data_IF_711973125079
#
_entry.id   IF_711973125079
#
_cell.length_a   1.000
_cell.length_b   1.000
_cell.length_c   1.000
_cell.angle_alpha   90.00
_cell.angle_beta   90.00
_cell.angle_gamma   90.00
#
_symmetry.space_group_name_H-M   'P 1'
#
loop_
_entity.id
_entity.type
_entity.pdbx_description
1 polymer ?
#
# COMPACT_ATOMS: atom_id res chain seq x y z
N UNK A 1 -14.63 53.02 9.23
CA UNK A 1 -14.09 53.39 10.68
C UNK A 1 -12.99 51.59 10.80
N UNK A 2 -11.94 51.66 10.35
CA UNK A 2 -10.57 52.38 11.13
C UNK A 2 -10.06 51.52 12.22
N UNK A 3 -9.34 50.82 12.40
CA UNK A 3 -8.13 49.99 13.28
C UNK A 3 -7.23 49.35 12.30
N UNK A 4 -6.15 50.28 12.23
CA UNK A 4 -5.33 50.03 13.01
C UNK A 4 -4.20 49.15 13.37
N UNK A 5 -3.14 48.97 12.59
CA UNK A 5 -1.33 48.95 13.03
C UNK A 5 -1.00 47.94 13.74
N UNK A 6 -0.57 47.33 13.96
CA UNK A 6 1.13 47.14 13.57
C UNK A 6 1.65 46.76 13.79
N UNK A 7 2.59 45.98 12.38
CA UNK A 7 4.19 45.91 12.31
C UNK A 7 5.08 44.84 13.37
N UNK A 8 5.48 44.19 12.61
CA UNK A 8 6.90 43.59 13.29
C UNK A 8 7.72 43.26 11.35
N UNK A 9 8.98 44.40 11.56
CA UNK A 9 9.82 44.04 10.44
C UNK A 9 11.02 43.12 11.63
N UNK A 10 11.11 42.04 11.10
CA UNK A 10 12.65 41.12 11.34
C UNK A 10 13.30 41.13 10.36
N UNK A 11 14.16 41.93 10.02
CA UNK A 11 15.69 41.78 9.50
C UNK A 11 16.60 40.48 8.86
N UNK A 12 16.33 39.61 8.11
CA UNK A 12 17.20 38.84 8.36
C UNK A 12 18.29 38.71 6.77
N UNK A 13 19.33 39.14 7.43
CA UNK A 13 20.91 39.35 7.18
C UNK A 13 21.66 38.05 7.33
N UNK A 14 22.39 37.91 6.10
CA UNK A 14 23.93 37.03 5.82
C UNK A 14 23.03 35.26 6.36
N UNK A 15 23.84 34.69 5.34
CA UNK A 15 25.39 34.30 4.75
C UNK A 15 25.41 33.64 3.55
N UNK A 16 25.93 34.22 2.71
CA UNK A 16 27.36 33.75 1.81
C UNK A 16 27.97 32.85 2.35
N UNK A 17 27.95 31.70 2.13
CA UNK A 17 29.00 30.74 2.67
C UNK A 17 29.56 29.55 1.41
N UNK A 18 30.69 29.87 0.95
CA UNK A 18 30.95 28.95 -0.07
C UNK A 18 31.53 27.37 -0.33
N UNK A 19 31.33 27.06 -1.61
CA UNK A 19 31.58 25.57 -2.22
C UNK A 19 32.31 24.66 -0.97
N UNK A 20 32.28 23.15 -0.98
CA UNK A 20 33.11 22.22 -0.44
C UNK A 20 32.63 21.24 -1.11
N UNK A 21 33.64 21.08 -2.48
CA UNK A 21 33.60 19.54 -2.75
C UNK A 21 33.98 18.56 -2.07
N UNK A 22 33.73 17.43 -1.96
CA UNK A 22 33.47 16.13 -1.34
C UNK A 22 32.72 15.05 -2.56
N UNK A 23 33.34 14.29 -3.20
CA UNK A 23 32.25 13.02 -3.34
C UNK A 23 33.55 11.84 -3.88
N UNK A 24 33.29 10.61 -3.25
CA UNK A 24 32.03 9.99 -2.24
C UNK A 24 32.75 9.24 -1.22
N UNK A 25 31.98 8.91 -1.15
CA UNK A 25 31.92 6.86 0.41
C UNK A 25 31.19 6.35 -0.12
N UNK A 26 31.31 5.49 -0.48
CA UNK A 26 30.16 4.24 -1.11
C UNK A 26 30.16 3.43 0.86
N UNK A 27 28.70 3.91 1.03
CA UNK A 27 28.03 3.25 2.10
C UNK A 27 27.26 2.04 1.81
N UNK A 28 27.43 1.23 2.78
CA UNK A 28 26.49 0.02 2.08
C UNK A 28 25.35 -0.05 1.80
N UNK A 29 24.83 -0.28 1.21
CA UNK A 29 23.67 -0.62 0.46
C UNK A 29 22.90 -1.50 1.59
N UNK A 30 22.28 -0.71 2.46
CA UNK A 30 21.01 -0.80 3.78
C UNK A 30 19.51 -1.68 1.79
N UNK A 31 20.00 -3.04 2.04
CA UNK A 31 19.11 -3.48 1.43
C UNK A 31 17.44 -3.38 2.29
N UNK A 32 16.44 -2.37 1.73
CA UNK A 32 14.93 -2.29 2.17
C UNK A 32 14.71 -3.33 2.55
N UNK A 33 15.03 -3.46 4.07
CA UNK A 33 13.70 -4.89 4.00
C UNK A 33 12.31 -4.58 3.59
N UNK A 34 12.66 -5.66 2.20
CA UNK A 34 11.11 -6.52 2.17
C UNK A 34 10.51 -6.61 3.70
N UNK A 35 9.63 -6.11 4.52
CA UNK A 35 9.19 -6.30 5.16
C UNK A 35 7.91 -7.07 5.51
N UNK A 36 8.62 -8.24 5.47
CA UNK A 36 7.88 -9.59 5.18
C UNK A 36 6.17 -9.46 6.11
N UNK A 37 5.04 -9.71 5.48
CA UNK A 37 4.13 -9.96 5.74
C UNK A 37 4.14 -9.99 7.58
N UNK A 38 3.35 -9.10 8.41
CA UNK A 38 3.18 -9.37 9.73
C UNK A 38 2.44 -10.71 9.53
N UNK A 39 3.18 -11.25 10.73
CA UNK A 39 2.62 -13.29 11.38
C UNK A 39 1.36 -13.01 12.05
N UNK A 40 1.02 -11.61 12.39
CA UNK A 40 -0.01 -11.47 12.94
C UNK A 40 -1.70 -11.91 12.06
N UNK A 41 -1.25 -11.94 10.45
CA UNK A 41 -2.12 -11.74 9.78
C UNK A 41 -2.54 -12.91 9.36
N UNK A 42 -3.96 -13.62 9.49
CA UNK A 42 -4.49 -14.85 9.04
C UNK A 42 -3.96 -15.00 7.65
N UNK A 43 -3.79 -16.69 7.49
CA UNK A 43 -3.42 -17.19 6.61
C UNK A 43 -3.60 -18.01 6.14
N UNK A 44 -3.81 -18.61 4.81
CA UNK A 44 -5.28 -19.53 4.38
C UNK A 44 -4.19 -20.91 4.63
N UNK A 45 -4.95 -21.66 4.82
CA UNK A 45 -4.53 -23.39 4.58
C UNK A 45 -4.19 -23.66 2.74
N UNK A 46 -4.13 -24.54 2.18
CA UNK A 46 -3.73 -24.97 0.80
C UNK A 46 -5.23 -24.86 0.27
N UNK A 47 -6.12 -25.07 0.68
CA UNK A 47 -7.29 -25.42 0.18
C UNK A 47 -7.92 -24.10 0.22
N UNK A 48 -8.06 -23.01 0.83
CA UNK A 48 -8.27 -21.61 1.03
C UNK A 48 -7.17 -21.47 0.06
N UNK A 49 -6.09 -21.56 -0.06
CA UNK A 49 -5.50 -20.74 -0.75
C UNK A 49 -5.76 -20.71 -2.95
N UNK A 50 -5.86 -22.34 -2.93
CA UNK A 50 -6.47 -22.46 -4.01
C UNK A 50 -8.05 -22.46 -4.90
N UNK A 51 -8.14 -22.01 -3.49
CA UNK A 51 -9.88 -21.34 -3.84
C UNK A 51 -9.81 -19.76 -4.22
N UNK A 52 -8.68 -19.28 -3.73
CA UNK A 52 -8.48 -17.98 -3.49
C UNK A 52 -7.84 -17.93 -5.06
N UNK A 53 -6.89 -18.51 -5.60
CA UNK A 53 -6.37 -17.95 -6.55
C UNK A 53 -7.19 -18.16 -7.70
N UNK A 54 -8.37 -19.20 -7.53
CA UNK A 54 -9.36 -19.71 -8.56
C UNK A 54 -10.47 -18.60 -9.20
N UNK A 55 -10.84 -18.10 -8.17
CA UNK A 55 -11.95 -17.21 -7.51
C UNK A 55 -10.88 -15.68 -8.39
N UNK A 56 -9.72 -15.51 -7.85
CA UNK A 56 -9.04 -14.09 -8.40
C UNK A 56 -8.87 -14.40 -9.51
N UNK A 57 -8.61 -15.62 -10.25
CA UNK A 57 -8.29 -16.12 -11.63
C UNK A 57 -9.72 -15.97 -12.90
N UNK A 58 -10.80 -16.29 -12.36
CA UNK A 58 -12.12 -15.41 -12.60
C UNK A 58 -12.62 -13.53 -12.66
N UNK A 59 -12.34 -13.09 -11.55
CA UNK A 59 -11.87 -11.92 -12.00
C UNK A 59 -11.07 -11.54 -12.77
N UNK A 60 -9.98 -11.93 -13.04
CA UNK A 60 -8.77 -11.28 -13.93
C UNK A 60 -7.42 -12.15 -13.78
N UNK A 61 -7.50 -13.19 -15.32
CA UNK A 61 -6.50 -14.21 -15.40
C UNK A 61 -4.98 -13.57 -15.22
N UNK A 62 -4.86 -12.41 -14.47
CA UNK A 62 -3.60 -11.94 -14.58
C UNK A 62 -3.59 -11.82 -12.91
N UNK A 63 -3.98 -11.73 -12.41
CA UNK A 63 -4.62 -11.44 -10.82
C UNK A 63 -3.74 -12.65 -9.96
N UNK A 64 -3.77 -14.03 -10.19
CA UNK A 64 -3.26 -15.08 -9.48
C UNK A 64 -1.74 -15.01 -9.99
N UNK A 65 -0.94 -14.32 -9.56
CA UNK A 65 0.80 -13.85 -9.56
C UNK A 65 1.11 -15.12 -8.38
N UNK A 66 2.15 -15.12 -8.02
CA UNK A 66 3.20 -15.56 -7.15
C UNK A 66 3.21 -14.86 -6.07
N UNK A 67 2.48 -13.80 -5.65
CA UNK A 67 2.16 -13.04 -4.69
C UNK A 67 0.82 -12.57 -4.27
N UNK A 68 0.05 -13.50 -5.05
CA UNK A 68 -1.79 -13.16 -4.55
C UNK A 68 -2.22 -13.30 -3.55
N UNK A 69 -1.48 -14.30 -2.93
CA UNK A 69 -1.88 -14.75 -1.71
C UNK A 69 -1.09 -13.60 -0.43
N UNK A 70 -0.62 -13.55 -0.74
CA UNK A 70 0.54 -12.01 0.49
C UNK A 70 -0.27 -11.00 -0.15
N UNK A 71 -0.75 -10.89 -0.97
CA UNK A 71 -1.61 -9.32 -1.41
C UNK A 71 -3.06 -9.71 -0.89
N UNK A 72 -3.88 -10.61 -0.63
CA UNK A 72 -4.61 -11.33 -0.29
C UNK A 72 -5.06 -10.71 1.34
N UNK A 73 -3.79 -11.42 1.91
CA UNK A 73 -3.32 -11.42 3.28
C UNK A 73 -3.48 -10.04 4.09
N UNK A 74 -2.42 -9.38 3.13
CA UNK A 74 -1.97 -7.63 3.22
C UNK A 74 -3.57 -7.11 3.72
N UNK A 75 -4.18 -7.26 2.22
CA UNK A 75 -6.12 -6.52 2.01
C UNK A 75 -6.90 -7.42 3.22
N UNK A 76 -6.75 -8.30 3.72
CA UNK A 76 -7.36 -9.07 4.65
C UNK A 76 -7.35 -8.35 6.19
N UNK A 77 -6.15 -8.23 6.26
CA UNK A 77 -5.78 -6.96 7.62
C UNK A 77 -6.46 -5.54 7.22
N UNK A 78 -6.48 -5.01 6.65
CA UNK A 78 -7.37 -4.36 6.59
C UNK A 78 -8.92 -3.98 6.14
N UNK A 79 -9.34 -5.25 6.01
CA UNK A 79 -10.75 -5.59 6.30
C UNK A 79 -11.41 -5.92 7.45
N UNK A 80 -10.35 -6.68 8.59
CA UNK A 80 -10.52 -6.69 9.89
C UNK A 80 -10.17 -5.19 10.73
N UNK A 81 -9.46 -4.47 10.37
CA UNK A 81 -8.83 -2.74 10.41
C UNK A 81 -10.57 -2.17 10.39
N UNK A 82 -11.88 -1.86 9.95
CA UNK A 82 -12.58 -1.35 9.80
C UNK A 82 -12.35 -0.08 8.84
N UNK A 83 -11.81 -0.71 7.98
CA UNK A 83 -11.54 0.34 6.77
C UNK A 83 -13.04 0.49 5.92
N UNK A 84 -12.79 1.86 5.47
CA UNK A 84 -14.19 2.11 4.51
C UNK A 84 -14.20 1.78 3.14
N UNK A 85 -15.14 1.50 3.02
CA UNK A 85 -15.29 0.82 1.60
C UNK A 85 -14.40 1.34 0.30
N UNK A 86 -14.31 2.58 0.38
CA UNK A 86 -13.34 3.69 -0.97
C UNK A 86 -12.08 3.35 -0.39
N UNK A 87 -11.87 3.22 1.03
CA UNK A 87 -10.15 2.87 1.42
C UNK A 87 -9.94 1.54 0.91
N UNK A 88 -11.00 0.10 1.29
CA UNK A 88 -10.66 -0.95 0.78
C UNK A 88 -10.34 -1.19 -0.64
N UNK A 89 -11.43 -0.27 -1.57
CA UNK A 89 -11.07 -0.41 -3.23
C UNK A 89 -10.09 0.05 -3.63
N UNK A 90 -9.56 1.71 -2.73
CA UNK A 90 -8.23 2.17 -3.21
C UNK A 90 -7.17 1.22 -2.64
N UNK A 91 -7.01 0.11 -1.19
CA UNK A 91 -6.02 -0.64 -0.80
C UNK A 91 -5.95 -1.98 -2.48
N UNK A 92 -7.31 -2.46 -2.83
CA UNK A 92 -7.37 -3.41 -3.60
C UNK A 92 -6.28 -2.76 -4.92
N UNK A 93 -6.93 -1.83 -5.19
CA UNK A 93 -6.07 -1.72 -6.18
C UNK A 93 -4.51 -1.56 -6.40
N UNK A 94 -4.10 -0.58 -5.11
CA UNK A 94 -2.66 -0.63 -4.89
C UNK A 94 -2.32 -2.27 -4.90
N UNK A 95 -2.81 -2.86 -4.31
CA UNK A 95 -1.89 -4.25 -3.97
C UNK A 95 -1.78 -5.24 -5.05
N UNK A 96 -2.77 -4.93 -5.84
CA UNK A 96 -2.86 -6.00 -7.56
C UNK A 96 -2.80 -4.52 -8.55
N UNK A 97 -2.30 -3.93 -8.66
CA UNK A 97 -1.73 -2.89 -9.69
C UNK A 97 -0.81 -3.09 -10.44
N UNK A 98 0.14 -3.97 -10.09
CA UNK A 98 1.34 -4.49 -10.31
C UNK A 98 1.31 -4.89 -11.60
N UNK A 99 0.68 -6.38 -11.96
CA UNK A 99 0.56 -6.99 -13.14
C UNK A 99 -0.45 -6.27 -13.87
N UNK A 100 -1.38 -5.66 -13.39
CA UNK A 100 -2.70 -5.44 -13.74
C UNK A 100 -2.88 -4.12 -14.38
N UNK A 101 -2.06 -3.59 -14.98
CA UNK A 101 -2.63 -2.17 -15.47
C UNK A 101 -3.90 -1.42 -15.54
N UNK A 102 -4.00 -0.44 -14.56
CA UNK A 102 -5.43 -0.42 -14.25
C UNK A 102 -6.80 -0.99 -14.03
N UNK A 103 -6.62 -1.59 -12.31
CA UNK A 103 -7.88 -2.49 -11.58
C UNK A 103 -8.70 -1.87 -11.98
N UNK A 104 -10.50 -1.96 -12.46
CA UNK A 104 -11.13 -1.47 -12.54
C UNK A 104 -11.56 -1.12 -10.84
N UNK A 105 -12.76 -0.30 -9.86
CA UNK A 105 -13.36 -0.52 -9.21
C UNK A 105 -14.13 -1.04 -8.72
N UNK A 106 -14.92 -2.47 -10.00
CA UNK A 106 -15.66 -3.41 -9.76
C UNK A 106 -14.75 -4.26 -9.99
N UNK A 107 -13.71 -4.73 -10.25
CA UNK A 107 -13.00 -5.95 -10.14
C UNK A 107 -11.81 -5.66 -8.45
N UNK A 108 -11.97 -5.02 -8.17
CA UNK A 108 -11.60 -4.35 -6.79
C UNK A 108 -12.46 -4.84 -5.75
N UNK A 109 -13.81 -4.09 -6.33
CA UNK A 109 -14.99 -4.88 -4.94
C UNK A 109 -14.71 -6.55 -5.56
N UNK A 110 -14.66 -7.09 -6.07
CA UNK A 110 -15.06 -8.37 -6.21
C UNK A 110 -13.69 -9.45 -5.78
N UNK A 111 -12.60 -8.54 -5.77
CA UNK A 111 -11.32 -9.27 -5.19
C UNK A 111 -11.85 -9.24 -3.61
N UNK A 112 -12.34 -8.08 -3.21
CA UNK A 112 -12.55 -7.79 -1.67
C UNK A 112 -13.58 -8.88 -1.04
N UNK A 113 -14.67 -9.41 -2.41
CA UNK A 113 -15.47 -10.10 -1.43
C UNK A 113 -15.15 -11.55 -1.68
N UNK A 114 -14.08 -12.09 -2.69
CA UNK A 114 -13.87 -13.02 -2.71
C UNK A 114 -12.60 -13.57 -1.68
N UNK A 115 -12.15 -12.53 -1.26
CA UNK A 115 -11.30 -12.33 -0.17
C UNK A 115 -11.85 -12.87 1.49
N UNK A 116 -12.76 -11.75 1.62
CA UNK A 116 -13.99 -11.96 2.75
C UNK A 116 -14.55 -13.11 3.04
N UNK A 117 -15.22 -13.38 1.37
CA UNK A 117 -15.66 -15.04 1.27
C UNK A 117 -14.77 -16.41 1.54
N UNK A 118 -13.44 -16.51 1.50
CA UNK A 118 -12.57 -17.59 1.21
C UNK A 118 -12.55 -17.93 2.88
N UNK A 119 -13.03 -17.81 3.69
CA UNK A 119 -13.07 -18.50 5.22
C UNK A 119 -11.66 -17.96 5.87
N UNK A 120 -10.59 -17.75 5.32
CA UNK A 120 -9.29 -17.83 6.31
C UNK A 120 -9.02 -15.85 6.71
N UNK A 121 -10.08 -15.23 6.08
CA UNK A 121 -9.99 -13.67 7.16
C UNK A 121 -10.79 -13.50 8.05
N UNK A 122 -10.96 -13.65 9.24
CA UNK A 122 -11.58 -13.80 10.30
C UNK A 122 -10.61 -13.85 11.32
#
# INVERSE_FOLDING_TARGET
MKNTTAIALALLSVLLTAACSASPSPEPSAGTPTAGLPASLPKPDQTQQETLLAALAKINPRLPDGQAVDKARRLCGRLLGQSTADQLIAAAKTEFSGDVPALSDEDAQRIISAIGANGFCR
#
